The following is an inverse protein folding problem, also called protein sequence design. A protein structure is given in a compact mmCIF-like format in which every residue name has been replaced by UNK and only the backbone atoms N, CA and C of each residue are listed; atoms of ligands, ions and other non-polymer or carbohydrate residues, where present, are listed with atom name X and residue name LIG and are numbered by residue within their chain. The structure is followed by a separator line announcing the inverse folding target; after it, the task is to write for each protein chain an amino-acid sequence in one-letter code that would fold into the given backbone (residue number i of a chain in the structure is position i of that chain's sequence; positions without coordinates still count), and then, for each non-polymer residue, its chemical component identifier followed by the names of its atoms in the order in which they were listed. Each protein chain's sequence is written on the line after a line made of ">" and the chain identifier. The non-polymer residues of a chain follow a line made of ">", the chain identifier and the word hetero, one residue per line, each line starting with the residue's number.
data_IF_663974592618
#
_entry.id   IF_663974592618
#
_cell.length_a   1.000
_cell.length_b   1.000
_cell.length_c   1.000
_cell.angle_alpha   90.00
_cell.angle_beta   90.00
_cell.angle_gamma   90.00
#
_symmetry.space_group_name_H-M   'P 1'
#
loop_
_entity.id
_entity.type
_entity.pdbx_description
1 polymer ?
#
# COMPACT_ATOMS: atom_id res chain seq x y z
N UNK A 1 11.97 9.59 4.32
CA UNK A 1 11.46 8.38 3.53
C UNK A 1 11.71 7.82 2.35
N UNK A 2 13.12 8.65 1.52
CA UNK A 2 13.59 8.21 0.36
C UNK A 2 14.30 6.96 0.29
N UNK A 3 15.11 6.62 1.53
CA UNK A 3 15.91 5.55 1.73
C UNK A 3 14.86 3.87 2.20
N UNK A 4 13.74 4.78 2.12
CA UNK A 4 12.53 3.44 2.40
C UNK A 4 11.98 3.18 1.33
N UNK A 5 12.12 4.42 0.35
CA UNK A 5 11.47 3.83 -1.38
C UNK A 5 12.33 2.74 -1.79
N UNK A 6 13.54 3.18 -1.59
CA UNK A 6 14.94 1.94 -2.17
C UNK A 6 14.15 0.72 -1.51
N UNK A 7 14.34 0.40 -0.23
CA UNK A 7 14.31 -0.98 0.39
C UNK A 7 12.88 -1.60 0.87
N UNK A 8 11.77 -0.71 0.39
CA UNK A 8 11.04 -1.60 1.03
C UNK A 8 10.07 -2.82 -0.10
N UNK A 9 10.80 -2.79 -1.43
CA UNK A 9 10.31 -4.36 -1.71
C UNK A 9 11.45 -5.25 -1.81
N UNK A 10 12.51 -4.82 -1.27
CA UNK A 10 14.02 -5.99 -0.94
C UNK A 10 13.72 -7.23 -0.77
N UNK A 11 12.53 -7.89 -0.82
CA UNK A 11 11.62 -9.33 -0.50
C UNK A 11 11.76 -9.67 -1.56
N UNK A 12 11.13 -8.91 -3.19
CA UNK A 12 11.53 -9.28 -4.52
C UNK A 12 12.87 -10.22 -4.85
N UNK A 13 14.08 -9.97 -3.87
CA UNK A 13 14.88 -10.35 -4.33
C UNK A 13 15.64 -11.72 -3.55
N UNK A 14 14.62 -11.91 -2.72
CA UNK A 14 14.82 -13.64 -2.00
C UNK A 14 14.31 -14.72 -3.27
N UNK A 15 14.79 -15.59 -3.12
CA UNK A 15 14.57 -16.82 -3.94
C UNK A 15 13.13 -17.09 -4.42
N UNK A 16 11.71 -17.11 -3.29
CA UNK A 16 10.63 -17.48 -3.36
C UNK A 16 9.93 -16.10 -4.39
N UNK A 17 10.36 -14.78 -4.25
CA UNK A 17 9.65 -14.30 -5.31
C UNK A 17 10.61 -14.13 -6.24
N UNK A 18 12.35 -14.38 -7.00
CA UNK A 18 12.63 -13.99 -7.49
C UNK A 18 12.17 -14.81 -8.79
N UNK A 19 12.20 -16.26 -8.08
CA UNK A 19 12.15 -17.40 -9.65
C UNK A 19 10.92 -17.54 -10.00
N UNK A 20 9.73 -17.26 -9.10
CA UNK A 20 8.39 -17.11 -9.86
C UNK A 20 7.91 -15.72 -10.47
N UNK A 21 8.96 -15.03 -10.30
CA UNK A 21 8.62 -13.46 -10.88
C UNK A 21 9.18 -13.80 -12.53
N UNK A 22 10.37 -14.07 -12.27
CA UNK A 22 11.04 -14.76 -13.87
C UNK A 22 10.28 -15.56 -14.64
N UNK A 23 9.88 -16.52 -13.60
CA UNK A 23 9.15 -17.60 -14.91
C UNK A 23 7.50 -16.94 -15.04
N UNK A 24 7.29 -16.12 -14.73
CA UNK A 24 5.72 -15.41 -15.18
C UNK A 24 6.25 -14.18 -15.59
N UNK A 25 7.22 -13.30 -15.86
CA UNK A 25 7.54 -12.53 -17.03
C UNK A 25 6.92 -12.49 -18.16
N UNK A 26 6.14 -11.91 -18.45
CA UNK A 26 5.55 -11.84 -19.81
C UNK A 26 6.01 -10.29 -20.40
N UNK A 27 6.59 -8.92 -20.55
CA UNK A 27 7.15 -8.19 -20.26
C UNK A 27 5.99 -7.18 -20.27
N UNK A 28 4.73 -7.67 -20.39
CA UNK A 28 3.68 -6.23 -20.45
C UNK A 28 2.76 -6.91 -19.17
N UNK A 29 2.88 -6.32 -17.88
CA UNK A 29 2.01 -7.12 -16.76
C UNK A 29 2.54 -7.73 -15.57
N UNK A 30 1.85 -7.83 -14.34
CA UNK A 30 2.53 -8.37 -13.56
C UNK A 30 2.76 -9.88 -13.16
N UNK A 31 3.90 -10.08 -13.06
CA UNK A 31 4.10 -11.96 -13.16
C UNK A 31 3.30 -12.61 -11.68
N UNK A 32 3.03 -11.83 -11.11
CA UNK A 32 2.10 -11.87 -10.24
C UNK A 32 0.34 -12.79 -10.62
N UNK A 33 0.12 -11.57 -11.04
CA UNK A 33 -1.30 -11.72 -12.03
C UNK A 33 -1.17 -13.33 -13.19
N UNK A 34 -0.11 -13.26 -13.53
CA UNK A 34 -0.29 -14.40 -14.47
C UNK A 34 0.04 -15.84 -13.96
N UNK A 35 0.65 -15.22 -12.28
CA UNK A 35 0.99 -16.99 -12.18
C UNK A 35 -0.33 -17.32 -11.44
N UNK A 36 -1.03 -15.96 -10.89
CA UNK A 36 -2.10 -16.35 -9.82
C UNK A 36 -3.48 -17.31 -11.14
N UNK A 37 -3.17 -16.48 -12.11
CA UNK A 37 -4.21 -16.87 -13.64
C UNK A 37 -3.90 -18.40 -14.06
N UNK A 38 -2.82 -18.65 -13.72
CA UNK A 38 -2.44 -20.45 -13.77
C UNK A 38 -2.32 -21.14 -12.87
N UNK A 39 -2.14 -21.05 -11.82
CA UNK A 39 -2.23 -21.72 -10.87
C UNK A 39 -3.36 -21.41 -9.57
N UNK A 40 -3.92 -20.60 -9.48
CA UNK A 40 -4.83 -19.94 -8.77
C UNK A 40 -4.75 -19.02 -7.93
N UNK A 41 -3.18 -18.88 -7.57
CA UNK A 41 -2.64 -18.10 -6.52
C UNK A 41 -0.79 -17.96 -7.35
N UNK A 42 -0.01 -17.10 -6.00
CA UNK A 42 0.79 -16.85 -6.51
C UNK A 42 2.00 -17.01 -5.23
N UNK A 43 3.26 -18.11 -5.00
CA UNK A 43 3.96 -18.19 -4.04
C UNK A 43 4.21 -16.73 -3.87
N UNK A 44 4.99 -16.07 -4.67
CA UNK A 44 5.72 -14.95 -4.64
C UNK A 44 4.58 -14.27 -3.90
N UNK A 45 3.58 -13.64 -4.20
CA UNK A 45 2.36 -13.11 -3.71
C UNK A 45 2.17 -13.33 -2.02
N UNK A 46 2.27 -14.42 -1.75
CA UNK A 46 1.97 -15.07 -0.84
C UNK A 46 3.08 -14.28 0.55
N UNK A 47 4.65 -14.67 -0.09
CA UNK A 47 5.78 -13.86 0.42
C UNK A 47 5.77 -12.69 0.30
N UNK A 48 5.43 -12.08 -0.16
CA UNK A 48 5.44 -10.39 -0.17
C UNK A 48 4.68 -9.77 0.60
N UNK A 49 3.44 -10.48 0.44
CA UNK A 49 2.59 -9.47 0.88
C UNK A 49 2.55 -9.84 2.75
N UNK A 50 3.05 -11.35 3.03
CA UNK A 50 3.24 -11.44 4.61
C UNK A 50 4.51 -10.86 4.62
N UNK A 51 5.54 -10.21 4.54
CA UNK A 51 7.02 -9.55 4.50
C UNK A 51 6.66 -7.82 4.65
N UNK A 52 5.53 -7.47 3.54
CA UNK A 52 5.83 -6.18 3.41
C UNK A 52 4.49 -5.49 3.99
N UNK A 53 4.59 -4.41 5.00
CA UNK A 53 3.75 -4.16 5.49
C UNK A 53 3.16 -2.77 4.95
N UNK A 54 3.53 -2.46 3.85
CA UNK A 54 2.73 -1.39 2.85
C UNK A 54 1.48 -2.24 2.18
N UNK A 55 1.51 -3.28 1.93
CA UNK A 55 0.36 -4.25 1.59
C UNK A 55 -0.71 -4.42 2.80
N UNK A 56 -2.47 -3.94 2.40
CA UNK A 56 -3.38 -4.08 3.59
C UNK A 56 -3.48 -5.16 3.80
N UNK A 57 -2.84 -6.30 2.76
CA UNK A 57 -3.32 -7.95 3.51
C UNK A 57 -2.58 -8.80 4.70
N UNK A 58 -0.90 -7.60 4.84
CA UNK A 58 -0.27 -7.94 6.18
C UNK A 58 -0.66 -7.26 6.86
N UNK A 59 -1.94 -6.92 7.30
CA UNK A 59 -3.73 -6.12 8.73
C UNK A 59 -3.84 -6.93 8.30
N UNK A 60 -4.81 -8.06 7.50
CA UNK A 60 -5.84 -8.59 7.86
C UNK A 60 -5.59 -9.98 8.28
N UNK A 61 -6.38 -10.39 9.31
CA UNK A 61 -6.74 -11.37 9.78
C UNK A 61 -7.92 -11.61 9.67
N UNK A 62 -8.14 -12.85 8.94
CA UNK A 62 -9.68 -13.61 8.72
C UNK A 62 -9.99 -14.08 10.14
N UNK A 63 -10.12 -14.38 10.91
CA UNK A 63 -10.33 -14.79 12.39
C UNK A 63 -11.16 -13.46 12.87
N UNK A 64 -10.64 -12.48 12.53
CA UNK A 64 -10.73 -11.13 13.57
C UNK A 64 -12.10 -10.51 13.30
N UNK A 65 -13.14 -10.94 12.00
CA UNK A 65 -13.91 -10.35 11.27
C UNK A 65 -13.54 -8.61 11.44
N UNK A 66 -14.32 -7.69 10.51
CA UNK A 66 -14.54 -6.13 10.70
C UNK A 66 -13.25 -5.15 11.35
N UNK A 67 -12.30 -6.21 12.34
CA UNK A 67 -11.52 -5.31 12.88
C UNK A 67 -10.15 -4.92 12.53
N UNK A 68 -9.95 -4.82 11.39
CA UNK A 68 -8.66 -4.32 10.92
C UNK A 68 -7.91 -2.97 11.50
N UNK A 69 -6.86 -3.05 11.85
CA UNK A 69 -5.92 -2.44 12.52
C UNK A 69 -6.20 -1.20 11.84
N UNK A 70 -5.53 0.03 12.11
CA UNK A 70 -5.12 1.30 11.25
C UNK A 70 -4.05 0.86 10.96
N UNK A 71 -3.34 0.93 9.83
CA UNK A 71 -2.12 0.77 9.33
C UNK A 71 -1.64 2.70 9.43
N UNK A 72 -0.41 1.96 10.50
CA UNK A 72 0.64 3.09 10.66
C UNK A 72 1.27 3.98 9.73
N UNK A 73 0.92 5.81 9.95
CA UNK A 73 1.43 6.58 8.47
C UNK A 73 2.07 6.11 8.10
N UNK A 74 3.30 5.48 8.05
CA UNK A 74 4.55 5.47 7.51
C UNK A 74 4.12 4.21 6.45
N UNK A 75 3.44 3.05 6.96
CA UNK A 75 2.94 2.26 5.75
C UNK A 75 1.78 2.38 5.02
N UNK A 76 1.13 3.61 5.29
CA UNK A 76 -0.33 3.91 4.65
C UNK A 76 0.04 4.98 3.44
N UNK A 77 1.84 5.49 3.90
CA UNK A 77 2.62 6.84 2.83
C UNK A 77 3.04 5.75 1.56
N UNK A 78 3.53 4.96 2.44
CA UNK A 78 4.47 4.05 1.58
C UNK A 78 3.67 2.90 0.27
N UNK A 79 2.71 2.55 0.90
CA UNK A 79 1.50 1.91 0.21
C UNK A 79 0.79 2.75 -1.40
N UNK A 80 0.43 4.56 -1.04
CA UNK A 80 0.04 5.11 -1.76
C UNK A 80 1.04 5.53 -2.95
N UNK A 81 2.03 5.82 -2.13
CA UNK A 81 3.28 6.01 -3.27
C UNK A 81 3.81 5.02 -4.05
N UNK A 82 3.61 3.75 -3.43
CA UNK A 82 3.93 2.05 -4.12
C UNK A 82 2.80 2.08 -5.37
N UNK A 83 1.63 2.73 -5.02
CA UNK A 83 0.29 2.56 -5.59
C UNK A 83 0.36 3.50 -7.05
N UNK A 84 0.58 4.44 -6.71
CA UNK A 84 0.95 5.01 -7.73
C UNK A 84 2.12 5.13 -8.58
N UNK A 85 3.04 4.68 -8.15
CA UNK A 85 4.60 4.38 -9.07
C UNK A 85 3.98 3.18 -10.13
N UNK A 86 3.75 2.17 -8.92
CA UNK A 86 2.72 0.77 -10.06
C UNK A 86 1.74 1.46 -11.28
N UNK A 87 0.88 1.74 -10.73
CA UNK A 87 -0.13 2.88 -12.07
C UNK A 87 0.79 3.07 -12.78
N UNK A 88 1.71 4.02 -12.60
CA UNK A 88 2.60 5.00 -13.78
C UNK A 88 3.14 3.83 -14.66
N UNK A 89 3.68 3.18 -13.73
CA UNK A 89 4.99 2.03 -14.74
C UNK A 89 4.26 1.27 -15.49
N UNK A 90 2.89 0.32 -15.06
CA UNK A 90 2.25 -0.25 -16.02
C UNK A 90 1.12 0.42 -17.14
N UNK A 91 0.75 1.46 -17.03
CA UNK A 91 0.05 2.60 -18.01
C UNK A 91 1.18 3.40 -18.55
N UNK A 92 2.27 3.23 -18.39
CA UNK A 92 2.94 4.69 -18.63
C UNK A 92 2.36 5.64 -19.42
N UNK A 93 2.65 5.73 -21.04
CA UNK A 93 1.94 7.34 -21.38
C UNK A 93 0.78 7.31 -21.56
N UNK A 94 0.18 6.48 -21.32
CA UNK A 94 -1.59 5.97 -21.33
C UNK A 94 -1.76 6.20 -19.55
N UNK A 95 -0.94 6.86 -18.63
CA UNK A 95 -1.11 7.16 -17.32
C UNK A 95 -1.83 8.53 -17.28
N UNK A 96 -3.38 8.56 -16.42
CA UNK A 96 -3.90 9.87 -16.71
C UNK A 96 -4.00 10.15 -14.79
N UNK A 97 -4.26 11.46 -14.47
CA UNK A 97 -4.32 11.94 -13.11
C UNK A 97 -5.15 10.61 -11.90
N UNK A 98 -6.35 10.82 -12.78
CA UNK A 98 -7.42 10.23 -12.50
C UNK A 98 -7.85 9.03 -12.36
N UNK A 99 -6.17 8.28 -13.00
CA UNK A 99 -6.40 6.58 -13.18
C UNK A 99 -6.43 6.15 -11.86
N UNK A 100 -5.45 6.53 -10.51
CA UNK A 100 -5.37 5.70 -9.53
C UNK A 100 -6.93 5.94 -9.00
N UNK A 101 -7.36 6.99 -8.85
CA UNK A 101 -8.88 7.64 -7.69
C UNK A 101 -9.94 6.23 -8.69
N UNK A 102 -10.33 5.91 -9.70
CA UNK A 102 -10.55 5.11 -11.19
C UNK A 102 -10.79 3.23 -10.46
N UNK A 103 -9.30 3.28 -10.96
CA UNK A 103 -8.73 1.91 -9.85
C UNK A 103 -9.27 1.81 -8.30
N UNK A 104 -8.83 2.48 -7.35
CA UNK A 104 -8.86 2.42 -5.97
C UNK A 104 -10.74 2.90 -5.74
N UNK A 105 -11.48 3.27 -6.52
CA UNK A 105 -12.87 3.12 -6.67
C UNK A 105 -13.45 1.74 -6.92
N UNK A 106 -12.73 0.87 -7.79
CA UNK A 106 -13.12 -0.72 -8.13
C UNK A 106 -12.48 -1.14 -7.00
N UNK A 107 -10.89 -1.23 -6.61
CA UNK A 107 -10.61 -2.11 -5.58
C UNK A 107 -11.12 -2.44 -3.84
N UNK A 108 -11.99 -0.82 -3.31
CA UNK A 108 -12.43 -0.70 -2.55
C UNK A 108 -13.80 -1.44 -2.02
N UNK A 109 -13.76 -1.78 -3.26
CA UNK A 109 -15.53 -2.47 -3.02
C UNK A 109 -14.96 -4.45 -2.29
N UNK A 110 -14.04 -4.26 -2.38
CA UNK A 110 -13.60 -5.84 -1.63
C UNK A 110 -12.32 -5.99 -0.97
N UNK A 111 -11.52 -4.64 -0.38
CA UNK A 111 -10.56 -4.92 -0.15
C UNK A 111 -11.07 -4.65 1.52
N UNK A 112 -10.50 -5.62 2.85
CA UNK A 112 -10.70 -5.60 4.23
C UNK A 112 -9.86 -4.76 4.91
N UNK A 113 -10.09 -3.38 5.16
CA UNK A 113 -8.98 -2.71 5.54
C UNK A 113 -9.96 -1.73 6.00
N UNK A 114 -9.47 -0.96 7.10
CA UNK A 114 -9.93 -0.11 8.16
C UNK A 114 -10.01 0.65 7.08
N UNK A 115 -11.81 1.42 7.50
CA UNK A 115 -12.46 2.20 6.74
C UNK A 115 -11.59 3.70 7.01
N UNK A 116 -11.11 3.84 7.49
CA UNK A 116 -10.21 5.37 8.27
C UNK A 116 -9.17 5.37 7.09
N UNK A 117 -8.41 3.91 7.18
CA UNK A 117 -7.45 3.93 6.09
C UNK A 117 -7.70 4.21 4.27
N UNK A 118 -9.16 3.55 4.39
CA UNK A 118 -9.77 3.86 2.79
C UNK A 118 -10.30 5.18 2.90
N UNK A 119 -10.34 6.01 3.59
CA UNK A 119 -10.69 7.06 3.63
C UNK A 119 -9.60 7.81 3.07
N UNK A 120 -8.37 7.70 4.21
CA UNK A 120 -7.08 8.31 3.77
C UNK A 120 -6.86 8.12 1.91
N UNK A 121 -6.74 7.09 1.31
CA UNK A 121 -6.38 6.49 0.18
C UNK A 121 -7.61 6.83 -1.03
N UNK A 122 -8.97 7.58 -0.41
CA UNK A 122 -9.89 7.80 -1.43
C UNK A 122 -9.64 9.27 -1.52
N UNK A 123 -9.28 9.88 -0.23
CA UNK A 123 -9.33 11.69 -0.25
C UNK A 123 -8.09 11.76 -1.22
N UNK A 124 -6.65 10.84 -0.56
CA UNK A 124 -5.41 11.55 -1.27
C UNK A 124 -5.82 11.48 -3.10
N UNK A 125 -6.15 9.94 -3.50
CA UNK A 125 -6.43 9.76 -4.86
C UNK A 125 -7.31 10.95 -5.55
N UNK A 126 -8.21 11.17 -4.83
CA UNK A 126 -9.42 12.81 -5.41
C UNK A 126 -8.43 13.79 -5.38
N UNK A 127 -7.74 14.25 -4.57
CA UNK A 127 -6.11 15.09 -4.65
C UNK A 127 -5.67 14.82 -5.99
N UNK A 128 -5.14 13.85 -5.96
CA UNK A 128 -4.45 13.38 -7.07
C UNK A 128 -5.10 13.73 -8.40
N UNK A 129 -6.38 13.27 -8.39
CA UNK A 129 -6.50 13.52 -9.80
C UNK A 129 -7.60 14.89 -9.84
N UNK A 130 -7.74 15.79 -9.13
CA UNK A 130 -8.06 16.96 -9.06
C UNK A 130 -6.66 18.30 -9.46
N UNK A 131 -5.63 17.85 -8.57
CA UNK A 131 -4.42 18.52 -8.42
C UNK A 131 -3.49 18.46 -8.97
N UNK A 132 -2.90 17.27 -9.40
CA UNK A 132 -1.69 16.10 -9.57
C UNK A 132 -1.48 15.58 -8.63
N UNK A 133 0.40 14.58 -9.03
CA UNK A 133 1.02 14.45 -8.25
C UNK A 133 1.57 15.11 -6.91
N UNK A 134 2.30 16.28 -7.44
CA UNK A 134 3.05 17.27 -7.21
C UNK A 134 2.64 18.13 -5.67
N UNK A 135 1.19 18.20 -6.01
CA UNK A 135 0.50 18.65 -4.95
C UNK A 135 -0.19 18.18 -3.73
N UNK A 136 -0.78 16.84 -4.13
CA UNK A 136 -1.20 15.78 -3.18
C UNK A 136 -0.02 15.35 -2.43
N UNK A 137 0.90 14.73 -2.59
CA UNK A 137 1.98 13.67 -2.64
C UNK A 137 2.81 14.76 -2.01
N UNK A 138 2.66 15.79 -0.68
CA UNK A 138 3.70 15.76 -0.63
C UNK A 138 3.50 16.02 1.77
N UNK A 139 4.41 15.76 2.50
CA UNK A 139 4.38 15.60 3.89
C UNK A 139 3.51 15.90 4.83
N UNK A 140 3.27 17.24 4.26
CA UNK A 140 2.20 17.85 5.39
C UNK A 140 0.72 17.74 4.86
N UNK A 141 0.64 17.31 3.59
CA UNK A 141 -0.54 17.18 3.05
C UNK A 141 -1.56 15.83 3.53
N UNK A 142 -0.42 14.86 3.35
CA UNK A 142 -0.66 13.54 3.75
C UNK A 142 -0.55 13.46 4.90
N UNK A 143 0.10 14.03 6.03
CA UNK A 143 -0.05 13.87 7.61
C UNK A 143 -1.07 14.47 7.88
N UNK A 144 -1.51 15.71 7.30
CA UNK A 144 -2.73 16.26 7.40
C UNK A 144 -4.62 15.07 7.34
N UNK A 145 -4.24 14.74 6.05
CA UNK A 145 -5.27 13.89 5.74
C UNK A 145 -5.26 12.90 6.65
N UNK A 146 -4.00 11.97 6.95
CA UNK A 146 -4.25 10.64 7.60
C UNK A 146 -4.72 11.20 9.28
N UNK A 147 -3.94 11.92 9.65
CA UNK A 147 -4.48 12.76 11.41
C UNK A 147 -5.74 13.00 11.35
N UNK A 148 -6.30 13.48 10.44
CA UNK A 148 -8.24 14.00 10.26
C UNK A 148 -8.88 12.62 9.80
N UNK A 149 -8.38 11.81 9.22
CA UNK A 149 -9.43 10.49 8.94
C UNK A 149 -8.61 9.43 9.67
N UNK A 150 -8.06 9.43 10.64
CA UNK A 150 -8.07 8.53 11.66
C UNK A 150 -7.75 9.06 13.18
N UNK A 151 -8.02 10.12 13.39
CA UNK A 151 -8.03 10.52 14.31
C UNK A 151 -6.76 10.64 15.65
N UNK A 152 -5.77 10.68 14.93
CA UNK A 152 -4.48 10.29 15.33
C UNK A 152 -3.83 11.90 15.07
N UNK A 153 -3.09 11.95 16.20
CA UNK A 153 -1.49 12.83 15.92
C UNK A 153 -0.49 11.81 15.36
N UNK A 154 -0.06 12.60 14.41
CA UNK A 154 1.41 11.42 14.17
C UNK A 154 2.65 12.44 14.59
N UNK A 155 3.43 12.04 15.34
CA UNK A 155 4.37 12.95 16.27
C UNK A 155 5.63 12.97 15.25
N UNK A 156 5.91 13.90 14.91
CA UNK A 156 7.48 14.17 14.05
C UNK A 156 9.00 13.30 14.01
N UNK A 157 8.95 13.02 15.34
CA UNK A 157 10.11 11.91 15.49
C UNK A 157 9.96 10.50 15.09
N UNK A 158 8.88 10.16 14.67
CA UNK A 158 8.33 8.40 14.06
C UNK A 158 9.31 7.93 12.33
N UNK A 159 10.15 9.26 12.73
CA UNK A 159 11.01 8.93 11.33
C UNK A 159 12.44 8.42 11.61
N UNK A 160 12.68 8.24 12.63
CA UNK A 160 13.73 7.21 13.08
C UNK A 160 13.43 6.14 13.60
N UNK A 161 13.53 4.91 12.56
CA UNK A 161 13.45 3.36 13.30
C UNK A 161 14.23 3.11 14.15
N UNK A 162 13.44 3.49 15.39
CA UNK A 162 13.97 2.29 16.51
C UNK A 162 12.50 1.80 17.57
N UNK A 163 12.09 0.67 17.23
CA UNK A 163 11.47 -0.32 17.84
C UNK A 163 10.18 -0.02 18.48
N UNK A 164 8.78 -0.16 17.98
CA UNK A 164 7.58 -1.08 18.75
C UNK A 164 7.52 -0.19 19.97
N UNK A 165 6.80 0.50 20.14
CA UNK A 165 6.12 0.39 21.54
C UNK A 165 4.50 0.42 21.15
N UNK A 166 3.93 -0.69 20.92
CA UNK A 166 2.67 -1.14 21.11
C UNK A 166 1.86 -0.54 22.74
N UNK A 167 1.44 0.49 22.45
CA UNK A 167 1.09 0.88 24.39
C UNK A 167 -0.45 0.00 23.93
N UNK A 168 -0.45 -1.08 24.59
CA UNK A 168 -1.25 -1.61 25.24
C UNK A 168 -2.69 -0.66 25.68
N UNK A 169 -3.73 -0.44 25.20
CA UNK A 169 -4.68 -0.40 25.49
C UNK A 169 -5.91 -1.66 25.60
N UNK A 170 -6.23 -2.14 27.10
CA UNK A 170 -6.84 -2.79 27.24
C UNK A 170 -7.72 -3.45 26.62
N UNK A 171 -7.69 -4.79 26.35
CA UNK A 171 -8.10 -5.57 26.24
C UNK A 171 -9.07 -6.38 27.51
N UNK A 172 -10.02 -5.78 28.09
CA UNK A 172 -11.00 -6.79 29.36
C UNK A 172 -11.76 -7.32 28.43
#
# INVERSE_FOLDING_TARGET
>A
IPFRGLVHDMSKFSPSEFFESVKYYQGNGSPISAAKKENGYSKAWLHHKGRNKHHWQYWYDSQTYDKTPIIPYKYTVEMICDTLAAGKTYKGKNWTKDYQLSYWQKERKTVKMNECIQNVLTEVYTQVASEGIDKAINRHNLKEIYNRCTNTKVQEDEENDTGVNVQNSQFV
#
